data_IF_810613801221
#
_entry.id   IF_810613801221
#
_cell.length_a   1.000
_cell.length_b   1.000
_cell.length_c   1.000
_cell.angle_alpha   90.00
_cell.angle_beta   90.00
_cell.angle_gamma   90.00
#
_symmetry.space_group_name_H-M   'P 1'
#
loop_
_entity.id
_entity.type
_entity.pdbx_description
1 polymer ?
#
# COMPACT_ATOMS: atom_id res chain seq x y z
N UNK A 1 5.13 -42.51 -8.64
CA UNK A 1 5.08 -41.38 -9.06
C UNK A 1 4.78 -39.77 -8.40
N UNK A 2 5.18 -39.38 -7.94
CA UNK A 2 4.45 -38.32 -7.06
C UNK A 2 3.54 -37.24 -8.23
N UNK A 3 2.32 -37.15 -8.05
CA UNK A 3 1.20 -36.71 -8.48
C UNK A 3 1.32 -34.97 -8.42
N UNK A 4 2.15 -34.26 -7.73
CA UNK A 4 1.71 -32.87 -6.77
C UNK A 4 2.76 -32.48 -7.68
N UNK A 5 3.64 -32.27 -8.77
CA UNK A 5 4.73 -31.38 -9.48
C UNK A 5 3.78 -30.41 -10.00
N UNK A 6 3.41 -29.40 -9.33
CA UNK A 6 2.92 -28.49 -9.79
C UNK A 6 4.39 -27.70 -10.85
N UNK A 7 3.95 -27.66 -12.34
CA UNK A 7 4.90 -26.67 -12.78
C UNK A 7 5.32 -25.44 -11.85
N UNK A 8 5.91 -25.14 -11.75
CA UNK A 8 6.60 -23.35 -11.61
C UNK A 8 6.41 -22.19 -12.34
N UNK A 9 6.18 -22.80 -13.72
CA UNK A 9 5.30 -21.13 -14.26
C UNK A 9 3.81 -21.21 -13.98
N UNK A 10 2.79 -22.81 -13.81
CA UNK A 10 1.92 -22.33 -13.90
C UNK A 10 1.34 -21.71 -11.90
N UNK A 11 2.23 -22.10 -11.34
CA UNK A 11 2.32 -21.14 -9.67
C UNK A 11 2.56 -19.84 -9.94
N UNK A 12 3.56 -19.34 -10.95
CA UNK A 12 4.07 -17.68 -11.36
C UNK A 12 2.69 -17.28 -12.41
N UNK A 13 1.85 -17.80 -12.83
CA UNK A 13 1.05 -17.63 -13.48
C UNK A 13 -0.67 -17.44 -12.45
N UNK A 14 -0.86 -18.56 -11.59
CA UNK A 14 -1.75 -18.10 -10.56
C UNK A 14 -1.32 -17.66 -9.37
N UNK A 15 -0.02 -17.01 -9.25
CA UNK A 15 -0.20 -16.12 -8.22
C UNK A 15 -0.47 -14.90 -8.78
N UNK A 16 -1.61 -14.28 -8.25
CA UNK A 16 -1.83 -12.56 -8.56
C UNK A 16 -0.53 -11.39 -7.95
N UNK A 17 0.62 -10.75 -8.72
CA UNK A 17 1.14 -10.63 -8.53
C UNK A 17 0.75 -9.43 -8.00
N UNK A 18 -0.45 -8.74 -7.98
CA UNK A 18 -0.89 -7.47 -7.41
C UNK A 18 -1.54 -7.86 -6.20
N UNK A 19 -1.46 -9.06 -5.78
CA UNK A 19 -2.41 -9.46 -4.50
C UNK A 19 -1.71 -9.18 -3.13
N UNK A 20 -1.69 -8.22 -2.61
CA UNK A 20 -1.05 -7.72 -1.36
C UNK A 20 -1.33 -8.63 0.08
N UNK A 21 -2.32 -9.71 -0.27
CA UNK A 21 -2.03 -10.86 1.25
C UNK A 21 -1.26 -11.53 0.81
N UNK A 22 -0.62 -12.21 -0.33
CA UNK A 22 0.52 -13.10 -0.37
C UNK A 22 2.11 -12.29 0.04
N UNK A 23 2.23 -10.81 -0.24
CA UNK A 23 3.11 -9.91 0.50
C UNK A 23 2.83 -10.00 1.81
N UNK A 24 2.22 -9.82 2.51
CA UNK A 24 1.54 -9.56 4.59
C UNK A 24 1.59 -10.89 4.69
N UNK A 25 1.42 -12.34 4.00
CA UNK A 25 2.08 -13.72 4.76
C UNK A 25 3.66 -14.06 4.10
N UNK A 26 3.82 -13.74 3.17
CA UNK A 26 5.54 -13.63 3.06
C UNK A 26 6.20 -12.72 4.23
N UNK A 27 5.91 -11.89 4.18
CA UNK A 27 6.41 -11.14 5.61
C UNK A 27 5.85 -10.90 6.76
N UNK A 28 5.44 -12.06 7.29
CA UNK A 28 4.78 -12.15 8.61
C UNK A 28 5.92 -12.45 9.75
N UNK A 29 5.00 -12.21 10.66
CA UNK A 29 5.73 -12.87 12.31
C UNK A 29 6.50 -14.40 12.53
N UNK A 30 5.53 -14.85 11.39
CA UNK A 30 6.13 -16.53 11.66
C UNK A 30 7.18 -16.88 10.22
N UNK A 31 7.04 -15.78 9.26
CA UNK A 31 8.30 -16.19 8.52
C UNK A 31 9.67 -15.56 9.40
N UNK A 32 9.22 -14.51 9.80
CA UNK A 32 10.59 -13.50 10.58
C UNK A 32 11.30 -15.32 11.42
N UNK A 33 10.26 -15.96 12.69
CA UNK A 33 10.66 -16.20 13.48
C UNK A 33 11.24 -18.03 12.60
N UNK A 34 10.72 -18.09 11.88
CA UNK A 34 11.25 -19.52 11.24
C UNK A 34 12.69 -18.74 10.53
N UNK A 35 13.14 -17.31 10.06
CA UNK A 35 14.20 -16.94 9.59
C UNK A 35 15.23 -17.33 10.72
N UNK A 36 14.75 -16.53 11.72
CA UNK A 36 15.74 -16.78 13.11
C UNK A 36 16.12 -18.00 13.61
N UNK A 37 14.96 -18.73 13.54
CA UNK A 37 15.33 -20.20 14.12
C UNK A 37 16.71 -21.04 13.04
N UNK A 38 16.35 -20.65 11.58
CA UNK A 38 17.17 -21.04 11.08
C UNK A 38 18.58 -20.11 10.62
N UNK A 39 18.54 -19.21 11.59
CA UNK A 39 20.21 -18.18 11.54
C UNK A 39 20.26 -17.34 10.43
N UNK A 40 18.82 -17.37 9.62
CA UNK A 40 18.95 -16.05 8.66
C UNK A 40 18.44 -14.81 9.44
N UNK A 41 19.13 -14.29 10.31
CA UNK A 41 19.26 -12.92 11.03
C UNK A 41 18.58 -11.69 10.15
N UNK A 42 19.88 -11.54 8.70
CA UNK A 42 19.65 -10.34 7.93
C UNK A 42 18.68 -10.29 7.46
N UNK A 43 17.72 -11.57 7.54
CA UNK A 43 16.68 -11.76 6.13
C UNK A 43 15.48 -11.57 7.09
N UNK A 44 15.45 -12.09 8.57
CA UNK A 44 14.89 -11.99 9.22
C UNK A 44 14.28 -10.65 9.69
N UNK A 45 15.07 -9.69 9.74
CA UNK A 45 15.50 -7.99 9.85
C UNK A 45 14.57 -7.41 8.93
N UNK A 46 15.21 -7.62 7.71
CA UNK A 46 14.70 -7.74 6.54
C UNK A 46 12.88 -7.59 6.67
N UNK A 47 12.70 -8.95 6.63
CA UNK A 47 11.13 -9.31 7.21
C UNK A 47 10.47 -7.94 7.88
N UNK A 48 10.84 -7.97 8.84
CA UNK A 48 10.41 -7.43 9.99
C UNK A 48 10.02 -5.73 9.83
N UNK A 49 11.23 -5.14 9.37
CA UNK A 49 11.13 -4.18 8.60
C UNK A 49 10.34 -4.19 7.54
N UNK A 50 9.66 -4.62 6.61
CA UNK A 50 8.62 -4.66 5.52
C UNK A 50 7.61 -4.82 6.29
N UNK A 51 7.40 -5.75 6.98
CA UNK A 51 6.77 -6.19 7.53
C UNK A 51 5.59 -4.69 8.70
N UNK A 52 6.64 -4.01 9.27
CA UNK A 52 6.07 -2.15 10.05
C UNK A 52 6.01 -1.65 8.95
N UNK A 53 6.56 -1.78 7.48
CA UNK A 53 6.23 -0.56 7.02
C UNK A 53 5.14 -0.72 6.34
N UNK A 54 4.49 -1.73 6.32
CA UNK A 54 2.69 -2.18 5.87
C UNK A 54 1.93 -1.42 6.78
N UNK A 55 2.30 -1.95 7.76
CA UNK A 55 1.63 -1.75 9.56
C UNK A 55 1.55 0.34 9.15
N UNK A 56 2.64 0.49 8.79
CA UNK A 56 2.67 2.13 9.22
C UNK A 56 2.18 2.91 8.07
N UNK A 57 2.10 2.27 7.21
CA UNK A 57 0.60 2.61 5.71
C UNK A 57 -0.64 1.96 6.27
N UNK A 58 -1.09 1.07 6.58
CA UNK A 58 -2.43 0.21 6.59
C UNK A 58 -3.17 0.14 8.27
N UNK A 59 -2.27 0.33 9.11
CA UNK A 59 -3.17 0.10 10.17
C UNK A 59 -3.50 0.40 11.24
N UNK A 60 -5.12 0.37 11.57
CA UNK A 60 -5.79 1.10 12.18
C UNK A 60 -5.12 1.88 13.76
N UNK A 61 -5.28 2.36 14.23
CA UNK A 61 -5.09 2.92 15.70
C UNK A 61 -3.68 3.54 16.10
N UNK A 62 -2.69 3.17 15.22
CA UNK A 62 -1.57 3.31 15.05
C UNK A 62 -1.32 5.11 15.27
N UNK A 63 -0.28 5.79 15.95
CA UNK A 63 -0.17 6.87 16.06
C UNK A 63 0.73 8.02 15.30
N UNK A 64 0.56 8.90 14.49
CA UNK A 64 1.46 9.74 13.49
C UNK A 64 2.76 9.10 13.68
N UNK A 65 3.65 9.59 15.41
CA UNK A 65 4.99 9.34 15.66
C UNK A 65 5.66 7.67 14.87
N UNK A 66 4.13 7.23 15.29
CA UNK A 66 4.78 5.64 15.78
C UNK A 66 4.68 5.11 14.10
N UNK A 67 3.71 5.66 13.41
CA UNK A 67 4.19 5.69 11.72
C UNK A 67 5.13 5.87 11.37
N UNK A 68 5.10 7.33 11.60
CA UNK A 68 7.14 7.73 11.01
C UNK A 68 8.10 7.63 11.14
N UNK A 69 8.15 6.48 12.97
CA UNK A 69 9.67 5.93 12.60
C UNK A 69 9.35 4.23 12.56
N UNK A 70 8.28 3.77 12.08
CA UNK A 70 8.71 2.51 11.23
C UNK A 70 8.78 2.95 9.82
N UNK A 71 8.69 4.33 9.03
CA UNK A 71 8.75 4.18 7.75
C UNK A 71 10.62 4.49 7.66
N UNK A 72 10.70 5.63 8.86
CA UNK A 72 12.25 5.82 9.38
C UNK A 72 13.19 4.78 8.79
N UNK A 73 12.92 3.58 9.84
CA UNK A 73 13.76 2.59 10.17
C UNK A 73 13.95 2.00 8.84
N UNK A 74 12.55 1.82 7.87
CA UNK A 74 12.91 1.23 6.43
C UNK A 74 13.55 1.88 5.61
N UNK A 75 13.48 3.58 5.50
CA UNK A 75 14.31 4.32 5.13
C UNK A 75 15.99 3.72 5.63
N UNK A 76 15.99 4.08 6.59
CA UNK A 76 17.80 3.99 7.23
C UNK A 76 18.01 2.32 6.75
N UNK A 77 16.76 1.57 6.88
CA UNK A 77 17.80 0.10 6.34
C UNK A 77 18.03 0.55 4.36
N UNK A 78 17.27 0.93 3.71
CA UNK A 78 17.15 1.58 2.47
C UNK A 78 18.57 2.21 2.00
N UNK A 79 18.91 3.42 2.75
CA UNK A 79 19.97 4.10 2.80
C UNK A 79 21.42 3.53 3.35
N UNK A 80 21.49 2.53 4.33
CA UNK A 80 22.60 1.92 4.68
C UNK A 80 23.75 1.54 3.52
N UNK A 81 24.99 1.87 3.42
CA UNK A 81 26.09 2.01 2.64
C UNK A 81 25.28 2.40 1.36
N UNK A 82 24.87 3.45 1.09
CA UNK A 82 24.45 3.97 -0.26
C UNK A 82 25.28 4.89 -0.31
N UNK A 83 26.40 5.31 -1.33
CA UNK A 83 27.38 6.18 -1.52
C UNK A 83 26.77 7.08 -2.41
N UNK A 84 26.63 8.15 -1.52
CA UNK A 84 25.65 9.48 -1.75
C UNK A 84 26.42 10.44 -3.18
N UNK A 85 27.93 10.05 -2.90
CA UNK A 85 28.80 11.10 -3.56
C UNK A 85 28.39 10.49 -5.11
N UNK A 86 28.10 9.83 -5.57
CA UNK A 86 28.12 9.53 -6.95
C UNK A 86 26.59 8.86 -6.93
N UNK A 87 25.78 10.39 -7.08
CA UNK A 87 24.43 9.96 -7.80
C UNK A 87 24.42 10.54 -9.06
N UNK A 88 23.24 10.07 -9.64
CA UNK A 88 22.80 8.46 -9.29
C UNK A 88 23.90 7.59 -9.37
N UNK A 89 23.53 6.70 -8.82
CA UNK A 89 24.23 5.38 -8.69
C UNK A 89 24.66 4.84 -10.06
N UNK A 90 25.90 4.35 -10.55
CA UNK A 90 25.33 3.56 -11.46
C UNK A 90 25.01 2.16 -11.81
N UNK A 91 24.64 1.66 -12.39
CA UNK A 91 24.09 0.59 -12.71
C UNK A 91 22.16 0.90 -12.98
N UNK A 92 21.49 -0.17 -12.76
CA UNK A 92 20.00 -0.15 -12.93
C UNK A 92 19.23 -0.80 -11.88
N UNK A 93 20.40 -1.11 -11.00
CA UNK A 93 19.96 -1.82 -9.37
C UNK A 93 20.47 -1.53 -7.87
N UNK A 94 19.75 -0.66 -7.11
CA UNK A 94 20.27 -0.31 -5.79
C UNK A 94 20.17 -1.53 -4.41
N UNK A 95 21.31 -1.94 -4.59
CA UNK A 95 20.69 -3.57 -3.34
C UNK A 95 19.94 -3.97 -3.69
N UNK A 96 19.83 -4.86 -4.90
CA UNK A 96 18.94 -5.77 -5.45
C UNK A 96 17.83 -5.11 -6.11
N UNK A 97 17.23 -3.86 -5.97
CA UNK A 97 15.84 -3.35 -6.26
C UNK A 97 16.09 -2.90 -7.46
N UNK A 98 15.22 -2.76 -8.40
CA UNK A 98 15.20 -1.64 -9.52
C UNK A 98 15.46 -0.60 -8.78
N UNK A 99 16.65 0.43 -9.61
CA UNK A 99 16.74 1.89 -9.47
C UNK A 99 15.11 2.89 -9.07
N UNK A 100 14.41 2.53 -10.18
CA UNK A 100 12.89 3.38 -9.63
C UNK A 100 12.07 2.43 -8.76
N UNK A 101 12.10 1.33 -7.87
CA UNK A 101 11.59 1.27 -7.23
C UNK A 101 12.24 1.87 -5.99
N UNK A 102 13.51 1.15 -5.62
CA UNK A 102 14.36 2.56 -4.71
C UNK A 102 14.16 3.54 -4.19
N UNK A 103 14.06 4.32 -5.50
CA UNK A 103 13.51 5.99 -5.41
C UNK A 103 12.29 6.26 -5.10
N UNK A 104 10.73 5.18 -5.52
CA UNK A 104 9.64 4.84 -5.29
C UNK A 104 9.78 4.85 -3.86
N UNK A 105 10.07 3.94 -2.95
CA UNK A 105 10.28 4.40 -1.77
C UNK A 105 10.49 5.16 -0.95
N UNK A 106 12.11 5.64 -1.70
CA UNK A 106 12.51 6.81 -0.43
C UNK A 106 11.79 7.49 -0.41
N UNK A 107 11.35 8.48 -1.71
CA UNK A 107 10.45 9.72 -2.16
C UNK A 107 9.22 9.52 -1.16
N UNK A 108 8.14 8.01 -1.60
CA UNK A 108 7.18 7.97 -0.58
C UNK A 108 7.33 8.37 0.95
N UNK A 109 8.44 7.66 1.48
CA UNK A 109 8.50 8.03 3.09
C UNK A 109 8.65 9.31 3.15
N UNK A 110 9.88 10.24 2.61
CA UNK A 110 10.12 11.15 2.81
C UNK A 110 9.01 12.42 2.61
N UNK A 111 7.96 12.17 1.25
CA UNK A 111 7.04 13.46 1.24
C UNK A 111 5.52 13.22 1.97
N UNK A 112 5.83 11.78 2.72
CA UNK A 112 4.47 11.33 3.93
C UNK A 112 5.48 11.84 4.87
N UNK A 113 6.17 11.75 5.56
CA UNK A 113 6.89 12.57 6.83
C UNK A 113 6.61 13.93 6.79
N UNK A 114 7.09 14.72 5.54
CA UNK A 114 6.97 16.48 5.46
C UNK A 114 5.46 16.27 5.17
N UNK A 115 4.74 15.83 4.79
CA UNK A 115 2.99 15.44 5.20
C UNK A 115 2.58 15.67 6.38
N UNK A 116 3.24 15.13 6.95
CA UNK A 116 2.51 14.76 8.56
C UNK A 116 2.78 16.29 8.84
N UNK A 117 4.08 16.74 8.85
CA UNK A 117 4.51 18.25 9.57
C UNK A 117 3.62 19.78 9.11
N UNK A 118 3.54 19.33 7.33
CA UNK A 118 2.46 19.94 7.21
C UNK A 118 1.12 20.34 7.16
N UNK A 119 0.45 19.66 7.31
CA UNK A 119 -0.96 19.46 7.52
C UNK A 119 -1.55 18.85 8.54
N UNK A 120 -1.95 19.60 9.21
CA UNK A 120 -2.43 19.53 10.85
C UNK A 120 -4.02 18.92 10.37
N UNK A 121 -4.25 17.72 9.93
CA UNK A 121 -5.40 16.94 9.39
C UNK A 121 -5.23 15.81 10.23
N UNK A 122 -6.18 15.49 10.97
CA UNK A 122 -6.75 14.28 11.57
C UNK A 122 -6.68 13.24 11.27
N UNK A 123 -6.65 13.21 10.12
CA UNK A 123 -6.58 11.52 9.23
C UNK A 123 -5.40 11.37 7.95
N UNK A 124 -4.07 11.14 8.31
CA UNK A 124 -3.14 10.61 7.06
C UNK A 124 -3.38 9.59 6.42
N UNK A 125 -4.44 9.02 6.48
CA UNK A 125 -4.46 7.93 5.79
C UNK A 125 -5.28 8.20 4.32
N UNK A 126 -5.72 9.35 4.61
CA UNK A 126 -6.49 10.06 3.41
C UNK A 126 -5.71 10.22 2.43
N UNK A 127 -4.35 10.32 2.15
CA UNK A 127 -3.50 10.31 1.49
C UNK A 127 -2.35 9.14 0.84
N UNK A 128 -3.02 8.20 1.01
CA UNK A 128 -2.82 6.39 0.80
C UNK A 128 -3.33 6.82 -0.59
N UNK A 129 -2.78 6.13 -1.68
CA UNK A 129 -3.43 4.81 -3.37
C UNK A 129 -4.31 4.33 -2.99
N UNK A 130 -4.75 3.77 -1.57
CA UNK A 130 -5.54 3.20 -1.13
C UNK A 130 -7.39 4.31 -1.30
N UNK A 131 -7.39 5.43 -1.11
CA UNK A 131 -8.59 5.75 -1.05
C UNK A 131 -8.98 5.75 -2.86
N UNK A 132 -7.84 6.00 -3.78
CA UNK A 132 -8.31 6.36 -5.28
C UNK A 132 -8.43 4.66 -5.69
N UNK A 133 -7.76 3.64 -4.87
CA UNK A 133 -8.04 2.40 -5.40
C UNK A 133 -9.35 1.84 -5.03
N UNK A 134 -9.83 2.25 -3.47
CA UNK A 134 -11.22 2.28 -3.23
C UNK A 134 -12.45 2.98 -4.02
N UNK A 135 -11.89 4.44 -4.77
CA UNK A 135 -12.81 4.75 -5.62
C UNK A 135 -12.91 4.35 -6.62
N UNK A 136 -11.82 3.55 -7.67
CA UNK A 136 -11.94 2.69 -8.43
C UNK A 136 -12.67 1.63 -8.25
N UNK A 137 -12.65 0.75 -6.90
CA UNK A 137 -13.11 -0.33 -6.69
C UNK A 137 -14.75 -0.01 -6.74
N UNK A 138 -15.45 1.03 -6.17
CA UNK A 138 -16.29 1.75 -6.06
C UNK A 138 -16.83 1.60 -7.47
N UNK A 139 -16.46 2.63 -8.79
CA UNK A 139 -16.70 2.47 -9.55
C UNK A 139 -16.88 1.37 -10.39
N UNK A 140 -15.88 0.42 -10.20
CA UNK A 140 -16.23 -1.15 -10.98
C UNK A 140 -17.19 -1.62 -10.00
N UNK A 141 -17.67 -1.63 -9.16
CA UNK A 141 -18.53 -2.18 -8.50
C UNK A 141 -20.15 -1.52 -8.96
N UNK A 142 -20.00 -0.32 -9.00
CA UNK A 142 -21.35 0.28 -9.88
C UNK A 142 -21.81 0.16 -11.07
N UNK A 143 -20.86 -0.27 -11.73
CA UNK A 143 -20.48 -0.79 -13.46
C UNK A 143 -21.70 -1.57 -13.48
N UNK A 144 -22.74 -1.50 -14.66
CA UNK A 144 -23.87 -2.08 -14.36
C UNK A 144 -23.95 -3.45 -15.84
N UNK A 145 -22.57 -3.47 -16.39
CA UNK A 145 -22.26 -4.56 -17.23
C UNK A 145 -21.15 -5.60 -16.45
N UNK A 146 -20.69 -5.15 -15.20
CA UNK A 146 -20.00 -6.97 -14.11
C UNK A 146 -18.69 -7.07 -15.00
N UNK A 147 -18.67 -5.90 -16.12
CA UNK A 147 -17.52 -6.51 -16.39
C UNK A 147 -15.85 -5.89 -15.36
N UNK A 148 -16.05 -4.98 -14.53
CA UNK A 148 -14.95 -4.46 -13.95
C UNK A 148 -14.52 -3.57 -14.49
N UNK A 149 -14.67 -3.34 -16.07
CA UNK A 149 -14.15 -1.89 -16.70
C UNK A 149 -14.89 -0.88 -16.94
N UNK A 150 -15.13 0.38 -16.58
CA UNK A 150 -16.13 1.06 -16.63
C UNK A 150 -16.11 1.41 -18.09
N UNK A 151 -16.90 1.78 -18.71
CA UNK A 151 -16.96 2.25 -20.62
C UNK A 151 -16.58 4.01 -20.44
N UNK A 152 -15.91 4.70 -21.26
CA UNK A 152 -15.57 6.14 -20.78
C UNK A 152 -16.84 6.86 -20.69
N UNK A 153 -17.49 6.87 -21.58
CA UNK A 153 -19.15 7.15 -21.67
C UNK A 153 -19.50 7.18 -20.51
N UNK A 154 -19.47 6.31 -19.40
CA UNK A 154 -19.99 6.17 -18.01
C UNK A 154 -19.59 6.62 -16.75
N UNK A 155 -18.38 6.98 -16.81
CA UNK A 155 -17.10 7.41 -15.84
C UNK A 155 -17.79 8.66 -14.83
N UNK A 156 -18.04 9.58 -16.33
CA UNK A 156 -18.81 10.84 -15.06
C UNK A 156 -19.94 10.55 -14.42
N UNK A 157 -20.67 10.13 -15.05
CA UNK A 157 -21.82 9.64 -13.85
C UNK A 157 -22.16 8.60 -12.97
N UNK A 158 -20.81 7.09 -13.11
CA UNK A 158 -20.54 6.81 -12.08
C UNK A 158 -19.69 7.77 -11.04
N UNK A 159 -18.93 8.36 -11.51
CA UNK A 159 -18.06 9.04 -10.52
C UNK A 159 -18.93 10.13 -9.98
N UNK A 160 -19.74 11.30 -10.37
CA UNK A 160 -20.63 11.56 -9.31
C UNK A 160 -21.54 11.24 -8.34
N UNK A 161 -22.19 9.45 -8.47
CA UNK A 161 -22.39 8.82 -7.86
C UNK A 161 -21.16 8.47 -6.38
N UNK A 162 -20.62 7.83 -6.63
CA UNK A 162 -19.07 7.65 -5.89
C UNK A 162 -18.81 8.98 -4.94
N UNK A 163 -18.58 10.04 -5.61
CA UNK A 163 -18.41 11.39 -4.92
C UNK A 163 -19.20 11.43 -3.71
N UNK A 164 -21.02 11.64 -4.21
CA UNK A 164 -22.21 11.94 -3.34
C UNK A 164 -21.90 10.93 -2.03
N UNK A 165 -21.63 9.48 -2.22
CA UNK A 165 -21.04 8.29 -1.39
C UNK A 165 -20.21 8.90 -0.43
N UNK A 166 -19.22 9.40 -0.63
CA UNK A 166 -17.87 9.63 0.00
C UNK A 166 -18.08 10.66 0.87
N UNK A 167 -18.76 11.43 0.42
CA UNK A 167 -19.67 12.40 0.99
C UNK A 167 -20.56 12.83 1.54
N UNK A 168 -21.25 11.42 1.93
CA UNK A 168 -22.28 11.16 2.76
C UNK A 168 -21.00 10.71 3.78
N UNK A 169 -19.93 9.75 3.72
CA UNK A 169 -19.65 8.75 4.59
C UNK A 169 -18.21 10.12 5.48
N UNK A 170 -18.12 10.70 4.63
CA UNK A 170 -16.83 11.68 5.52
C UNK A 170 -17.83 12.71 6.22
N UNK A 171 -19.15 13.09 5.93
CA UNK A 171 -20.02 13.88 6.58
C UNK A 171 -21.42 13.29 7.35
N UNK A 172 -21.05 13.00 8.35
CA UNK A 172 -22.42 11.36 8.86
C UNK A 172 -23.29 12.71 9.50
N UNK A 173 -23.47 13.65 9.74
CA UNK A 173 -24.39 15.00 10.05
C UNK A 173 -24.55 15.43 9.04
N UNK A 174 -24.69 15.18 7.71
CA UNK A 174 -25.22 15.37 6.50
C UNK A 174 -26.54 14.56 6.36
N UNK A 175 -26.41 13.29 7.19
CA UNK A 175 -27.12 12.13 6.70
C UNK A 175 -28.65 12.89 7.33
N UNK A 176 -29.06 13.68 7.96
CA UNK A 176 -30.13 13.84 8.91
C UNK A 176 -30.67 15.12 7.91
N UNK A 177 -30.22 15.73 7.11
CA UNK A 177 -30.75 16.86 6.29
C UNK A 177 -32.02 16.66 5.22
N UNK A 178 -31.61 15.40 4.52
CA UNK A 178 -32.33 14.90 3.32
C UNK A 178 -33.15 14.13 3.72
N UNK A 179 -33.48 13.37 4.78
CA UNK A 179 -33.99 12.32 5.18
C UNK A 179 -35.72 13.25 5.66
N UNK A 180 -35.31 14.36 6.39
CA UNK A 180 -36.15 15.32 6.87
C UNK A 180 -36.41 16.35 5.73
N UNK A 181 -36.39 16.25 4.52
CA UNK A 181 -36.79 16.83 3.73
C UNK A 181 -37.81 16.12 2.26
N UNK A 182 -38.14 14.63 2.92
CA UNK A 182 -39.02 13.74 1.99
C UNK A 182 -40.17 13.21 2.85
N UNK A 183 -40.08 14.03 4.10
CA UNK A 183 -41.52 13.80 4.80
C UNK A 183 -42.75 14.92 5.17
#
# INVERSE_FOLDING_TARGET
>A
MDDTIISKAIVYDLIDKRNNAYAKRTFSSDVENAMRSLGYDSEADFCKLVRQWYQAEDMPGLSALERCKRRQAFKDYLLRDVDFSVYPPPGKYIKGFPKVMFEGFVQRIDTTIQLYASVSCNNPRSISSLVNKTFFGELSDLEPTKLGCPKAISIQRLTSIVIEMQHFRCNPTMRQVYLCKTS
#
